data_IF_182046955337
#
_entry.id   IF_182046955337
#
_cell.length_a   1.000
_cell.length_b   1.000
_cell.length_c   1.000
_cell.angle_alpha   90.00
_cell.angle_beta   90.00
_cell.angle_gamma   90.00
#
_symmetry.space_group_name_H-M   'P 1'
#
loop_
_entity.id
_entity.type
_entity.pdbx_description
1 polymer ?
#
# COMPACT_ATOMS: atom_id res chain seq x y z
N UNK A 1 -32.48 -7.16 7.07
CA UNK A 1 -31.28 -6.41 7.94
C UNK A 1 -30.48 -5.50 7.37
N UNK A 2 -30.72 -4.28 7.28
CA UNK A 2 -29.64 -3.23 6.68
C UNK A 2 -28.07 -3.83 7.42
N UNK A 3 -27.48 -3.97 6.57
CA UNK A 3 -25.54 -4.05 7.40
C UNK A 3 -25.89 -2.18 7.72
N UNK A 4 -25.22 -2.50 9.05
CA UNK A 4 -24.58 -1.05 9.64
C UNK A 4 -23.53 -0.44 9.00
N UNK A 5 -23.93 0.59 8.62
CA UNK A 5 -23.51 2.02 7.57
C UNK A 5 -21.97 2.20 8.33
N UNK A 6 -20.99 1.43 7.98
CA UNK A 6 -19.74 1.81 8.97
C UNK A 6 -19.35 3.15 7.76
N UNK A 7 -19.13 4.18 9.11
CA UNK A 7 -18.89 5.37 8.98
C UNK A 7 -17.68 5.87 9.60
N UNK A 8 -16.92 7.05 8.95
CA UNK A 8 -15.62 7.62 8.99
C UNK A 8 -15.85 8.19 10.62
N UNK A 9 -16.50 8.30 11.29
CA UNK A 9 -16.89 8.45 12.87
C UNK A 9 -17.00 7.37 13.67
N UNK A 10 -16.78 6.24 12.99
CA UNK A 10 -17.08 4.35 14.25
C UNK A 10 -15.81 4.13 13.74
N UNK A 11 -14.55 4.62 12.81
CA UNK A 11 -12.98 3.85 12.71
C UNK A 11 -12.55 4.07 13.74
N UNK A 12 -11.57 3.07 13.92
CA UNK A 12 -11.23 2.91 14.79
C UNK A 12 -10.03 3.78 14.69
N UNK A 13 -9.28 4.68 15.77
CA UNK A 13 -8.22 5.35 15.88
C UNK A 13 -6.98 4.50 15.52
N UNK A 14 -6.86 3.30 16.02
CA UNK A 14 -5.32 2.30 15.37
C UNK A 14 -5.26 2.14 13.82
N UNK A 15 -6.41 2.35 13.68
CA UNK A 15 -6.60 1.75 12.09
C UNK A 15 -6.39 3.40 11.18
N UNK A 16 -6.99 4.19 11.63
CA UNK A 16 -6.71 5.47 11.04
C UNK A 16 -5.46 6.24 11.00
N UNK A 17 -4.38 6.05 12.75
CA UNK A 17 -3.08 6.10 12.85
C UNK A 17 -2.26 5.02 11.28
N UNK A 18 -2.46 3.70 11.20
CA UNK A 18 -1.58 2.60 9.88
C UNK A 18 -2.49 3.78 8.92
N UNK A 19 -3.27 4.15 8.74
CA UNK A 19 -3.34 4.80 7.27
C UNK A 19 -2.74 5.90 7.08
N UNK A 20 -2.96 6.65 7.94
CA UNK A 20 -2.28 8.07 7.85
C UNK A 20 -0.60 8.09 7.95
N UNK A 21 -0.22 7.10 8.34
CA UNK A 21 1.41 6.31 7.79
C UNK A 21 1.61 6.06 6.75
N UNK A 22 0.71 5.27 6.03
CA UNK A 22 0.82 4.73 4.35
C UNK A 22 0.44 6.09 3.88
N UNK A 23 -0.26 6.96 4.14
CA UNK A 23 -0.80 8.31 3.39
C UNK A 23 0.29 9.36 3.31
N UNK A 24 1.24 9.38 4.05
CA UNK A 24 2.39 10.02 4.70
C UNK A 24 3.67 9.05 3.57
N UNK A 25 3.65 7.96 4.12
CA UNK A 25 5.17 7.27 2.78
C UNK A 25 4.70 7.14 1.54
N UNK A 26 3.34 7.34 1.30
CA UNK A 26 3.17 7.84 -0.27
C UNK A 26 3.25 9.26 -0.71
N UNK A 27 3.32 10.06 0.12
CA UNK A 27 3.35 11.22 -0.20
C UNK A 27 4.33 12.07 0.16
N UNK A 28 5.28 11.40 0.79
CA UNK A 28 6.66 11.89 1.35
C UNK A 28 6.41 13.13 2.40
N UNK A 29 5.32 12.99 3.55
CA UNK A 29 4.64 13.72 4.11
C UNK A 29 5.20 13.07 5.62
N UNK A 30 5.43 14.03 6.61
CA UNK A 30 5.76 13.68 7.97
C UNK A 30 4.27 14.65 8.55
N UNK A 31 3.55 13.80 9.32
CA UNK A 31 2.37 14.06 10.17
C UNK A 31 3.10 13.88 11.54
N UNK A 32 3.22 14.78 12.13
CA UNK A 32 3.58 15.46 13.79
C UNK A 32 2.46 14.97 14.55
N UNK A 33 2.69 14.77 16.05
CA UNK A 33 1.71 14.35 16.99
C UNK A 33 0.77 15.01 17.34
N UNK A 34 -0.70 15.05 17.50
CA UNK A 34 -1.66 15.71 17.22
C UNK A 34 -1.90 16.63 16.59
N UNK A 35 -1.20 17.03 15.18
CA UNK A 35 -1.32 17.67 13.86
C UNK A 35 -2.67 17.54 13.60
N UNK A 36 -2.54 16.51 13.55
CA UNK A 36 -4.87 15.86 12.75
C UNK A 36 -5.79 16.13 14.15
N UNK A 37 -5.05 16.32 15.10
CA UNK A 37 -6.47 16.60 16.02
C UNK A 37 -7.76 17.57 15.91
N UNK A 38 -7.03 18.57 15.11
CA UNK A 38 -8.06 19.98 14.80
C UNK A 38 -8.88 19.70 13.66
N UNK A 39 -8.54 18.20 13.34
CA UNK A 39 -9.43 18.06 11.73
C UNK A 39 -10.24 16.99 11.68
N UNK A 40 -11.49 17.71 11.48
CA UNK A 40 -12.98 17.45 12.02
C UNK A 40 -13.81 16.84 10.49
N UNK A 41 -13.16 17.18 9.40
CA UNK A 41 -14.41 16.51 8.36
C UNK A 41 -12.92 15.84 7.00
N UNK A 42 -13.00 14.86 6.58
CA UNK A 42 -12.50 14.41 5.91
C UNK A 42 -12.22 14.94 4.42
N UNK A 43 -12.81 16.11 4.34
CA UNK A 43 -12.42 17.31 2.99
C UNK A 43 -11.42 18.22 3.61
N UNK A 44 -11.43 18.51 4.93
CA UNK A 44 -10.60 19.63 5.58
C UNK A 44 -8.81 18.33 5.61
N UNK A 45 -9.12 17.35 5.78
CA UNK A 45 -7.86 16.40 5.41
C UNK A 45 -7.24 16.16 4.56
N UNK A 46 -8.13 16.04 3.19
CA UNK A 46 -8.03 15.97 1.92
C UNK A 46 -7.21 17.72 1.88
N UNK A 47 -7.75 18.39 2.19
CA UNK A 47 -7.18 19.76 2.09
C UNK A 47 -5.29 20.37 2.82
N UNK A 48 -5.76 19.65 3.85
CA UNK A 48 -4.71 19.54 5.28
C UNK A 48 -3.13 18.78 3.99
N UNK A 49 -3.61 17.72 3.68
CA UNK A 49 -2.29 16.41 2.89
C UNK A 49 -1.92 17.36 1.85
N UNK A 50 -2.96 18.11 0.77
CA UNK A 50 -2.41 18.55 -0.13
C UNK A 50 -1.80 19.86 -0.05
N UNK A 51 -1.91 20.06 0.93
CA UNK A 51 -1.23 21.56 1.80
C UNK A 51 0.40 20.77 1.86
N UNK A 52 0.71 20.34 2.62
CA UNK A 52 2.10 19.76 3.35
C UNK A 52 2.59 18.91 2.19
N UNK A 53 1.93 18.22 1.00
CA UNK A 53 3.20 18.52 -0.04
C UNK A 53 3.51 20.03 -0.78
N UNK A 54 4.87 19.76 -0.21
CA UNK A 54 5.96 20.56 -0.87
C UNK A 54 6.11 20.89 -2.05
N UNK A 55 5.15 20.75 -2.71
CA UNK A 55 5.91 20.06 -4.28
C UNK A 55 4.96 21.12 -5.68
N UNK A 56 5.27 21.85 -6.58
CA UNK A 56 4.61 22.59 -7.49
C UNK A 56 3.81 22.04 -7.75
N UNK A 57 2.40 22.59 -7.71
CA UNK A 57 1.22 22.18 -7.53
C UNK A 57 0.61 22.88 -9.21
N UNK A 58 1.39 24.34 -9.64
CA UNK A 58 1.18 25.18 -10.39
C UNK A 58 1.05 24.43 -12.30
N UNK A 59 2.18 23.08 -12.23
CA UNK A 59 1.69 22.98 -13.50
C UNK A 59 0.93 21.09 -13.08
N UNK A 60 -0.25 21.49 -13.95
CA UNK A 60 -0.82 20.67 -13.74
C UNK A 60 -1.20 19.99 -15.10
N UNK A 61 -0.36 18.85 -15.50
CA UNK A 61 0.02 18.11 -16.68
C UNK A 61 -1.09 16.98 -16.16
N UNK A 62 -2.02 16.67 -16.87
CA UNK A 62 -3.00 15.91 -16.94
C UNK A 62 -2.54 14.61 -16.62
N UNK A 63 -1.59 14.20 -16.84
CA UNK A 63 -0.94 12.83 -16.79
C UNK A 63 -1.14 11.50 -15.60
N UNK A 64 -2.11 11.14 -15.96
CA UNK A 64 -2.01 9.48 -14.63
C UNK A 64 -0.93 8.88 -14.22
N UNK A 65 -1.11 9.09 -13.25
CA UNK A 65 0.02 8.81 -12.13
C UNK A 65 0.64 7.13 -12.52
N UNK A 66 -0.60 6.85 -12.55
CA UNK A 66 -0.77 4.90 -12.98
C UNK A 66 -0.09 4.96 -13.84
N UNK A 67 -0.24 5.64 -14.88
CA UNK A 67 0.01 5.55 -16.07
C UNK A 67 1.76 5.94 -16.37
N UNK A 68 2.55 6.63 -15.38
CA UNK A 68 3.53 7.25 -15.39
C UNK A 68 4.49 5.79 -14.58
N UNK A 69 3.36 5.55 -13.49
CA UNK A 69 4.02 4.34 -12.66
C UNK A 69 4.25 2.96 -13.94
N UNK A 70 3.03 2.53 -14.50
CA UNK A 70 3.26 1.17 -15.76
C UNK A 70 4.77 1.94 -16.38
N UNK A 71 4.77 2.82 -16.83
CA UNK A 71 6.31 3.34 -18.09
C UNK A 71 7.25 2.83 -17.03
N UNK A 72 7.47 3.51 -15.92
CA UNK A 72 8.28 3.44 -15.29
C UNK A 72 8.84 1.81 -14.32
N UNK A 73 7.69 1.08 -14.67
CA UNK A 73 8.19 -0.59 -13.86
C UNK A 73 8.18 -1.42 -15.33
N UNK A 74 7.51 -1.01 -16.38
CA UNK A 74 7.83 -1.76 -17.51
C UNK A 74 9.33 -1.30 -17.89
N UNK A 75 9.76 -0.20 -17.91
CA UNK A 75 10.96 0.22 -17.95
C UNK A 75 12.23 -0.99 -17.00
N UNK A 76 11.62 -0.69 -16.23
CA UNK A 76 12.85 -1.28 -15.11
C UNK A 76 12.77 -2.65 -15.05
N UNK A 77 11.64 -3.32 -15.43
CA UNK A 77 11.11 -4.31 -15.47
C UNK A 77 12.25 -5.02 -16.96
N UNK A 78 12.19 -4.64 -18.43
CA UNK A 78 12.74 -4.85 -18.93
C UNK A 78 14.13 -4.57 -19.00
N UNK A 79 14.57 -4.15 -17.94
CA UNK A 79 15.97 -3.89 -18.04
C UNK A 79 16.03 -5.25 -16.82
N UNK A 80 15.48 -5.38 -15.82
CA UNK A 80 15.64 -6.74 -14.53
C UNK A 80 16.03 -7.82 -15.69
N UNK A 81 15.16 -8.52 -16.42
CA UNK A 81 15.03 -9.62 -17.06
C UNK A 81 15.35 -9.81 -18.84
N UNK A 82 15.92 -8.37 -18.92
CA UNK A 82 16.36 -8.42 -20.54
C UNK A 82 15.48 -8.46 -21.64
N UNK A 83 14.28 -7.89 -21.38
CA UNK A 83 13.37 -8.56 -22.86
C UNK A 83 13.40 -6.95 -23.18
N UNK A 84 12.61 -6.69 -24.43
CA UNK A 84 12.38 -5.58 -24.72
C UNK A 84 10.86 -5.12 -24.11
N UNK A 85 10.78 -3.88 -23.31
CA UNK A 85 9.76 -3.54 -22.62
C UNK A 85 8.35 -2.69 -23.63
N UNK A 86 8.77 -2.64 -24.85
CA UNK A 86 7.27 -2.52 -25.01
C UNK A 86 6.86 -3.58 -25.55
N UNK A 87 7.01 -4.80 -25.51
CA UNK A 87 5.95 -6.38 -25.56
C UNK A 87 5.20 -6.46 -24.44
N UNK A 88 5.45 -5.50 -23.04
CA UNK A 88 4.54 -5.70 -21.72
C UNK A 88 3.87 -4.17 -21.86
N UNK A 89 2.73 -4.76 -21.58
CA UNK A 89 1.23 -4.13 -21.89
C UNK A 89 0.69 -4.36 -19.91
N UNK A 90 -0.30 -3.51 -20.12
CA UNK A 90 -1.36 -3.48 -18.39
C UNK A 90 -1.17 -4.71 -18.17
N UNK A 91 -1.83 -5.57 -18.98
CA UNK A 91 -2.45 -7.06 -19.00
C UNK A 91 -1.50 -7.97 -19.06
N UNK A 92 -0.59 -7.51 -19.31
CA UNK A 92 0.52 -8.91 -19.20
C UNK A 92 1.14 -9.52 -17.61
N UNK A 93 0.91 -10.81 -17.75
CA UNK A 93 1.05 -11.17 -16.48
C UNK A 93 2.42 -11.74 -15.65
N UNK A 94 2.58 -11.00 -14.76
CA UNK A 94 4.12 -10.90 -13.99
C UNK A 94 4.72 -12.52 -14.31
N UNK A 95 3.67 -13.37 -14.14
CA UNK A 95 4.16 -14.97 -14.61
C UNK A 95 4.96 -15.29 -15.57
N UNK A 96 4.46 -14.35 -17.10
CA UNK A 96 4.98 -14.95 -18.06
C UNK A 96 6.36 -14.03 -18.24
N UNK A 97 6.86 -12.86 -17.33
CA UNK A 97 7.23 -12.01 -17.63
C UNK A 97 8.89 -12.16 -16.23
N UNK A 98 8.28 -12.66 -15.54
CA UNK A 98 9.26 -12.66 -14.53
C UNK A 98 9.61 -14.71 -14.73
N UNK A 99 11.46 -14.81 -14.19
CA UNK A 99 11.44 -16.45 -14.62
C UNK A 99 11.23 -17.19 -13.14
N UNK A 100 10.62 -17.90 -13.13
CA UNK A 100 9.77 -18.68 -12.56
C UNK A 100 10.80 -19.05 -11.37
N UNK A 101 12.12 -19.38 -11.15
CA UNK A 101 13.18 -19.74 -10.34
C UNK A 101 14.07 -18.82 -9.40
N UNK A 102 14.00 -17.38 -9.89
CA UNK A 102 14.56 -16.70 -9.89
C UNK A 102 13.62 -15.03 -9.70
N UNK A 103 12.54 -15.14 -9.74
CA UNK A 103 10.89 -13.93 -9.85
C UNK A 103 12.09 -12.69 -8.63
N UNK A 104 11.94 -13.39 -6.86
CA UNK A 104 12.53 -12.49 -6.49
C UNK A 104 14.07 -11.80 -6.42
N UNK A 105 14.91 -11.70 -7.17
CA UNK A 105 15.96 -11.60 -7.70
C UNK A 105 15.54 -10.64 -9.19
N UNK A 106 15.21 -11.47 -9.86
CA UNK A 106 14.26 -10.33 -10.85
C UNK A 106 13.36 -9.01 -10.71
N UNK A 107 12.47 -9.20 -9.50
CA UNK A 107 12.36 -7.96 -8.61
C UNK A 107 12.73 -6.74 -8.41
N UNK A 108 14.13 -7.55 -6.68
CA UNK A 108 14.98 -6.58 -6.35
C UNK A 108 15.57 -6.13 -7.59
N UNK A 109 16.04 -6.82 -8.89
CA UNK A 109 16.37 -5.83 -9.79
C UNK A 109 16.06 -4.78 -10.28
N UNK A 110 14.24 -4.97 -10.81
CA UNK A 110 13.74 -4.24 -11.21
C UNK A 110 13.62 -2.97 -9.86
N UNK A 111 13.25 -3.12 -8.83
CA UNK A 111 12.81 -2.46 -7.37
C UNK A 111 14.49 -1.24 -7.52
N UNK A 112 16.22 -2.01 -7.75
CA UNK A 112 16.38 -1.12 -7.95
C UNK A 112 17.13 -0.01 -8.95
N UNK A 113 16.29 -0.72 -9.89
CA UNK A 113 16.22 0.14 -11.49
C UNK A 113 15.37 1.56 -10.88
N UNK A 114 14.07 1.34 -10.40
CA UNK A 114 13.21 2.24 -10.03
C UNK A 114 13.48 2.82 -8.51
N UNK A 115 14.60 2.80 -7.66
CA UNK A 115 15.45 3.42 -6.71
C UNK A 115 14.30 3.08 -5.63
N UNK A 116 13.21 2.47 -5.15
CA UNK A 116 12.24 2.18 -4.18
C UNK A 116 12.02 0.48 -3.99
N UNK A 117 11.48 0.10 -2.99
CA UNK A 117 11.31 -1.19 -3.12
C UNK A 117 9.30 -0.99 -2.70
N UNK A 118 8.67 -2.10 -3.85
CA UNK A 118 7.54 -2.30 -4.15
C UNK A 118 6.66 -3.21 -3.23
N UNK A 119 7.57 -4.41 -2.78
CA UNK A 119 7.27 -5.29 -2.16
C UNK A 119 6.10 -6.57 -2.73
N UNK A 120 6.48 -7.12 -4.41
CA UNK A 120 5.27 -7.84 -4.70
C UNK A 120 5.45 -9.17 -4.80
N UNK A 121 6.54 -9.33 -4.04
CA UNK A 121 6.70 -11.12 -3.10
C UNK A 121 6.62 -11.45 -1.86
N UNK A 122 5.69 -12.39 -1.68
CA UNK A 122 5.37 -12.24 -0.11
C UNK A 122 5.26 -14.12 0.05
N UNK A 123 5.04 -14.25 1.16
CA UNK A 123 4.21 -15.38 1.78
C UNK A 123 3.37 -16.12 0.95
N UNK A 124 3.27 -17.58 0.80
CA UNK A 124 1.55 -17.73 0.28
C UNK A 124 0.85 -17.38 1.54
N UNK A 125 -0.56 -17.23 0.93
CA UNK A 125 -1.76 -16.47 2.04
C UNK A 125 -1.51 -17.88 3.30
N UNK A 126 -1.92 -19.20 2.05
CA UNK A 126 -2.05 -20.37 3.60
C UNK A 126 -1.42 -20.38 4.63
N UNK A 127 -0.15 -20.04 4.63
CA UNK A 127 0.87 -19.87 5.78
C UNK A 127 0.66 -18.41 6.25
N UNK A 128 0.52 -17.35 6.29
CA UNK A 128 -0.06 -16.22 6.67
C UNK A 128 -1.12 -16.74 7.25
N UNK A 129 -2.04 -17.21 7.29
CA UNK A 129 -3.13 -17.42 7.93
C UNK A 129 -3.00 -18.21 8.94
N UNK A 130 -2.60 -19.46 8.19
CA UNK A 130 -1.81 -20.15 9.75
C UNK A 130 -1.45 -19.77 10.99
N UNK A 131 -0.18 -18.66 10.64
CA UNK A 131 0.84 -18.16 11.44
C UNK A 131 -0.20 -17.00 12.21
N UNK A 132 -0.72 -16.37 11.65
CA UNK A 132 -2.20 -15.21 12.26
C UNK A 132 -2.64 -15.99 13.08
N UNK A 133 -3.36 -16.78 12.63
CA UNK A 133 -4.40 -17.60 13.51
C UNK A 133 -4.04 -18.65 14.88
N UNK A 134 -2.52 -18.39 14.47
CA UNK A 134 -2.01 -19.18 15.63
C UNK A 134 -1.68 -18.11 16.72
N UNK A 135 -2.13 -17.41 17.01
CA UNK A 135 -1.83 -15.95 17.42
C UNK A 135 -2.89 -15.99 18.90
N UNK A 136 -3.85 -15.90 18.17
CA UNK A 136 -5.15 -15.63 18.99
C UNK A 136 -5.12 -17.19 20.07
N UNK A 137 -4.96 -18.79 19.69
CA UNK A 137 -4.73 -19.40 20.41
C UNK A 137 -3.19 -19.34 21.43
N UNK A 138 -2.26 -18.58 20.50
CA UNK A 138 -1.45 -19.10 21.76
C UNK A 138 -1.72 -17.94 22.96
N UNK A 139 -2.83 -17.00 22.49
CA UNK A 139 -3.07 -15.99 24.10
C UNK A 139 -3.96 -16.50 24.33
N UNK A 140 -4.84 -17.67 24.17
CA UNK A 140 -6.01 -18.03 24.96
C UNK A 140 -5.18 -19.57 26.13
N UNK A 141 -4.03 -20.16 25.12
CA UNK A 141 -3.00 -21.05 26.16
C UNK A 141 -2.16 -20.00 27.24
N UNK A 142 -2.15 -18.86 27.16
CA UNK A 142 -1.51 -17.99 28.01
C UNK A 142 -2.21 -18.22 29.63
N UNK A 143 -3.78 -18.61 29.11
CA UNK A 143 -4.79 -18.14 30.79
C UNK A 143 -4.79 -19.79 31.43
N UNK A 144 -3.97 -20.68 30.83
CA UNK A 144 -3.40 -21.98 31.30
C UNK A 144 -2.26 -22.27 31.58
N UNK A 145 -1.58 -22.00 30.64
CA UNK A 145 0.03 -21.63 30.94
C UNK A 145 0.85 -20.58 30.08
N UNK A 146 1.26 -19.51 30.88
CA UNK A 146 1.84 -18.14 30.49
C UNK A 146 2.94 -18.49 29.44
N UNK A 147 3.77 -19.72 30.24
CA UNK A 147 5.54 -19.81 29.69
C UNK A 147 4.54 -20.48 28.18
N UNK A 148 3.90 -21.58 27.78
CA UNK A 148 3.91 -21.94 26.58
C UNK A 148 2.92 -21.26 25.72
N UNK A 149 1.90 -19.79 26.19
CA UNK A 149 1.33 -19.44 25.70
C UNK A 149 2.60 -18.18 24.67
N UNK A 150 3.44 -17.73 25.72
CA UNK A 150 4.41 -17.06 25.06
C UNK A 150 5.27 -17.71 24.23
N UNK A 151 5.68 -18.70 24.24
CA UNK A 151 6.57 -19.07 23.56
C UNK A 151 5.79 -19.78 22.02
N UNK A 152 4.58 -20.15 22.48
CA UNK A 152 3.30 -19.78 20.91
C UNK A 152 3.95 -18.59 20.29
N UNK A 153 3.53 -17.71 20.78
CA UNK A 153 3.32 -16.06 20.02
C UNK A 153 4.58 -15.82 19.52
N UNK A 154 5.78 -16.35 20.47
CA UNK A 154 7.03 -16.12 19.92
C UNK A 154 7.44 -16.74 18.57
N UNK A 155 6.91 -17.87 18.35
CA UNK A 155 7.12 -18.64 17.62
C UNK A 155 6.19 -18.34 16.22
N UNK A 156 5.62 -17.90 16.24
CA UNK A 156 4.56 -17.15 15.50
C UNK A 156 5.07 -16.12 14.99
N UNK A 157 5.95 -14.99 15.77
CA UNK A 157 6.32 -14.31 14.91
C UNK A 157 7.66 -14.57 14.26
N UNK A 158 8.45 -15.01 14.73
CA UNK A 158 9.54 -15.98 13.79
C UNK A 158 9.28 -16.37 12.28
N UNK A 159 8.17 -17.03 12.89
CA UNK A 159 7.54 -17.90 11.46
C UNK A 159 6.78 -16.34 10.32
N UNK A 160 6.44 -15.84 10.55
CA UNK A 160 5.67 -14.82 10.03
C UNK A 160 7.12 -14.34 9.49
N UNK A 161 7.97 -13.72 10.08
CA UNK A 161 9.19 -12.73 9.92
C UNK A 161 10.05 -14.32 8.87
N UNK A 162 10.63 -15.30 9.21
CA UNK A 162 10.65 -16.08 8.36
C UNK A 162 9.70 -16.01 7.35
N UNK A 163 8.75 -16.10 6.88
CA UNK A 163 7.65 -16.28 5.83
C UNK A 163 7.76 -15.22 4.80
N UNK A 164 7.99 -14.03 5.55
CA UNK A 164 7.74 -12.67 4.65
C UNK A 164 9.35 -12.65 3.73
N UNK A 165 10.22 -12.94 4.89
CA UNK A 165 12.03 -13.19 3.85
C UNK A 165 12.17 -14.33 3.17
N UNK A 166 11.26 -15.50 3.35
CA UNK A 166 11.55 -16.56 2.24
C UNK A 166 10.58 -16.68 0.90
N UNK A 167 9.70 -15.74 1.35
CA UNK A 167 8.28 -15.81 0.40
C UNK A 167 8.80 -16.05 -0.76
N UNK A 168 7.97 -16.68 -2.18
CA UNK A 168 8.21 -16.32 -3.50
C UNK A 168 7.27 -16.17 -4.27
N UNK A 169 6.06 -15.94 -3.22
CA UNK A 169 4.69 -15.89 -4.31
C UNK A 169 4.83 -14.44 -4.48
N UNK A 170 3.99 -14.47 -6.13
CA UNK A 170 3.52 -13.43 -6.92
C UNK A 170 2.30 -12.39 -5.79
N UNK A 171 2.06 -11.67 -5.14
CA UNK A 171 1.03 -11.12 -4.65
C UNK A 171 -0.01 -10.48 -5.69
N UNK A 172 0.47 -10.08 -6.69
CA UNK A 172 -0.28 -8.79 -8.02
C UNK A 172 -0.23 -10.29 -9.38
N UNK A 173 -1.01 -10.34 -10.10
CA UNK A 173 -1.28 -11.00 -11.31
C UNK A 173 -0.73 -10.16 -12.38
N UNK A 174 -0.78 -8.65 -12.59
CA UNK A 174 -0.54 -7.85 -14.06
C UNK A 174 0.43 -6.84 -13.62
N UNK A 175 1.41 -6.64 -14.49
CA UNK A 175 2.04 -5.15 -14.73
C UNK A 175 0.81 -4.05 -14.65
N UNK A 176 -0.06 -4.06 -14.86
CA UNK A 176 -1.32 -3.07 -14.42
C UNK A 176 -1.47 -3.06 -13.12
N UNK A 177 -1.64 -4.08 -12.18
CA UNK A 177 -1.86 -4.01 -10.88
C UNK A 177 -0.65 -3.40 -10.35
N UNK A 178 0.18 -3.73 -10.59
CA UNK A 178 1.41 -3.37 -9.88
C UNK A 178 2.19 -2.18 -10.13
N UNK A 179 1.25 -1.27 -11.42
CA UNK A 179 1.22 0.16 -11.99
C UNK A 179 0.39 1.06 -11.06
N UNK A 180 -0.71 0.23 -10.67
CA UNK A 180 -1.56 1.24 -9.20
C UNK A 180 -1.29 1.28 -7.96
N UNK A 181 -0.50 -0.04 -7.57
CA UNK A 181 0.18 -0.22 -6.36
C UNK A 181 1.11 1.16 -6.08
N UNK A 182 1.82 1.11 -7.43
CA UNK A 182 3.14 1.77 -7.10
C UNK A 182 2.40 3.38 -7.21
N UNK A 183 1.33 3.52 -8.07
CA UNK A 183 0.84 4.86 -7.61
C UNK A 183 0.34 5.16 -6.14
N UNK A 184 -0.86 4.46 -5.54
CA UNK A 184 -0.89 4.69 -4.62
C UNK A 184 -0.08 4.58 -3.19
N UNK A 185 1.15 3.19 -3.01
CA UNK A 185 1.73 3.87 -2.10
C UNK A 185 3.28 4.12 -2.51
N UNK A 186 3.57 4.66 -3.70
CA UNK A 186 4.60 5.32 -4.16
C UNK A 186 4.27 6.82 -5.06
N UNK A 187 3.48 7.50 -4.63
CA UNK A 187 2.59 8.33 -5.66
C UNK A 187 3.86 9.63 -6.13
N UNK A 188 4.75 9.74 -5.34
CA UNK A 188 5.54 11.09 -5.36
C UNK A 188 6.90 9.94 -6.24
N UNK A 189 7.03 9.38 -6.12
CA UNK A 189 8.16 8.00 -6.93
C UNK A 189 7.53 7.96 -8.08
N UNK A 190 6.38 7.87 -8.49
CA UNK A 190 5.82 7.77 -9.64
C UNK A 190 5.60 8.40 -10.53
N UNK A 191 5.76 10.10 -9.70
CA UNK A 191 5.51 11.09 -10.95
C UNK A 191 6.86 11.12 -12.25
N UNK A 192 6.67 11.58 -13.36
CA UNK A 192 7.95 11.49 -14.01
C UNK A 192 8.82 12.91 -13.78
N UNK A 193 7.64 14.13 -13.24
CA UNK A 193 8.56 14.91 -12.28
C UNK A 193 7.84 15.08 -10.80
N UNK A 194 9.26 14.47 -10.23
CA UNK A 194 8.96 14.74 -8.69
C UNK A 194 8.52 15.31 -7.95
N UNK A 195 9.09 16.97 -8.41
CA UNK A 195 8.68 18.13 -7.75
C UNK A 195 7.27 18.75 -8.06
N UNK A 196 6.22 17.57 -8.81
CA UNK A 196 5.27 18.17 -8.83
C UNK A 196 3.98 17.36 -8.65
N UNK A 197 2.65 17.40 -8.21
CA UNK A 197 1.59 16.56 -8.51
C UNK A 197 0.21 17.34 -8.73
N UNK A 198 -0.50 16.08 -8.97
CA UNK A 198 -2.09 16.54 -9.22
C UNK A 198 -2.84 16.47 -8.01
N UNK A 199 -3.22 17.43 -7.92
CA UNK A 199 -4.34 17.76 -6.60
C UNK A 199 -5.52 16.60 -6.44
N UNK A 200 -6.45 17.04 -7.90
CA UNK A 200 -7.28 16.04 -7.69
C UNK A 200 -6.76 14.34 -7.96
N UNK A 201 -5.94 13.91 -8.12
CA UNK A 201 -5.48 12.92 -8.59
C UNK A 201 -5.43 12.54 -6.94
N UNK A 202 -4.06 13.37 -6.21
CA UNK A 202 -4.49 13.18 -4.58
C UNK A 202 -5.86 12.81 -3.97
N UNK A 203 -6.66 14.07 -3.94
CA UNK A 203 -7.75 13.67 -3.53
C UNK A 203 -8.36 11.99 -3.37
N UNK A 204 -8.42 11.78 -5.45
CA UNK A 204 -9.11 10.78 -5.52
C UNK A 204 -8.49 9.19 -4.80
N UNK A 205 -6.90 9.11 -4.73
CA UNK A 205 -6.32 8.53 -3.68
C UNK A 205 -6.49 8.14 -2.69
N UNK A 206 -6.64 9.53 -1.65
CA UNK A 206 -7.00 9.50 -0.36
C UNK A 206 -8.09 8.85 -0.41
N UNK A 207 -9.55 9.24 -1.03
CA UNK A 207 -10.49 8.57 -1.01
C UNK A 207 -10.56 6.94 -1.46
N UNK A 208 -9.78 6.72 -2.45
CA UNK A 208 -9.52 4.97 -2.47
C UNK A 208 -8.69 4.20 -1.42
N UNK A 209 -7.95 5.32 -0.83
CA UNK A 209 -7.11 4.71 0.29
C UNK A 209 -8.07 4.28 1.37
N UNK A 210 -8.88 5.26 2.06
CA UNK A 210 -10.25 5.28 2.83
C UNK A 210 -10.70 4.68 3.02
N UNK A 211 -11.78 4.37 1.23
CA UNK A 211 -12.21 2.89 1.14
C UNK A 211 -11.57 1.87 1.47
N UNK A 212 -10.54 1.55 0.61
CA UNK A 212 -9.80 0.34 0.73
C UNK A 212 -9.48 -0.16 1.84
N UNK A 213 -8.70 0.35 2.98
CA UNK A 213 -7.85 0.20 3.73
C UNK A 213 -8.93 -0.24 4.93
N UNK A 214 -10.37 0.95 5.20
CA UNK A 214 -11.32 0.95 6.64
C UNK A 214 -12.20 0.33 5.92
N UNK A 215 -12.93 0.38 4.94
CA UNK A 215 -14.03 -0.92 4.18
C UNK A 215 -15.35 0.11 4.24
N UNK A 216 -15.03 1.83 4.09
CA UNK A 216 -15.87 2.29 3.99
C UNK A 216 -16.61 2.18 2.47
N UNK A 217 -17.34 2.69 2.33
CA UNK A 217 -18.02 3.21 0.83
C UNK A 217 -17.41 4.66 0.76
N UNK A 218 -17.17 4.55 -0.73
CA UNK A 218 -16.35 5.92 -2.05
C UNK A 218 -17.59 6.94 -1.65
N UNK A 219 -19.04 6.53 -1.63
CA UNK A 219 -20.56 7.21 -1.35
C UNK A 219 -20.47 7.91 -0.28
N UNK A 220 -19.78 7.81 1.31
CA UNK A 220 -19.53 8.41 2.49
C UNK A 220 -18.78 8.87 2.95
N UNK A 221 -17.64 9.38 1.65
CA UNK A 221 -16.58 9.65 1.94
C UNK A 221 -16.80 10.98 1.77
N UNK A 222 -17.09 12.06 1.43
CA UNK A 222 -17.76 13.36 1.07
C UNK A 222 -17.17 14.18 1.92
N UNK A 223 -16.96 15.56 1.43
CA UNK A 223 -16.22 16.55 1.74
C UNK A 223 -16.29 16.94 3.54
N UNK A 224 -17.85 16.89 4.17
CA UNK A 224 -18.41 16.64 5.17
C UNK A 224 -18.62 15.83 5.90
N UNK A 225 -18.09 14.58 5.39
CA UNK A 225 -17.81 13.42 6.58
C UNK A 225 -16.94 13.73 7.59
N UNK A 226 -17.62 13.03 8.76
CA UNK A 226 -16.61 13.74 10.34
C UNK A 226 -15.64 12.97 10.26
N UNK A 227 -14.81 12.79 11.42
CA UNK A 227 -13.65 12.12 11.97
C UNK A 227 -14.75 12.12 13.60
N UNK A 228 -14.09 10.93 14.28
CA UNK A 228 -14.59 10.96 15.53
C UNK A 228 -14.15 12.11 16.46
#
# INVERSE_FOLDING_TARGET
MSEPIYDLRNVDPVDLEALFDKIGQSFDINFVDGELAHLTTFGGFCDYVTSKISLDYTNHTNSCTSQQAFYKFRAALGQAVSIDSRTISPTTQLADVLPSRSTRQAIKKAEHYLGFEINLVGPPEWVTILLVLSIPVSLIVCFADAKVGLLGVLLAIIGLKAAVRFGSTLQLRTVGQVAEKISQEHYIHARRDPKTFNREEVVKMLVALFSLDLGLDDYDLTRDAKFN
#
